data_IF_025593214415
#
_entry.id   IF_025593214415
#
_cell.length_a   1.000
_cell.length_b   1.000
_cell.length_c   1.000
_cell.angle_alpha   90.00
_cell.angle_beta   90.00
_cell.angle_gamma   90.00
#
_symmetry.space_group_name_H-M   'P 1'
#
loop_
_entity.id
_entity.type
_entity.pdbx_description
1 polymer ?
#
# COMPACT_ATOMS: atom_id res chain seq x y z
N UNK A 1 -1.83 -13.00 12.79
CA UNK A 1 -1.47 -12.77 11.53
C UNK A 1 -0.84 -11.24 11.30
N UNK A 2 0.11 -10.92 10.70
CA UNK A 2 1.06 -10.39 10.53
C UNK A 2 0.83 -9.44 8.58
N UNK A 3 0.05 -8.49 8.71
CA UNK A 3 -0.45 -7.51 7.06
C UNK A 3 1.01 -6.96 6.82
N UNK A 4 1.85 -7.81 5.51
CA UNK A 4 2.67 -7.09 4.75
C UNK A 4 2.75 -6.03 3.85
N UNK A 5 1.35 -6.20 3.77
CA UNK A 5 0.91 -5.17 2.56
C UNK A 5 -0.26 -4.65 2.20
N UNK A 6 -0.83 -3.57 1.28
CA UNK A 6 -2.57 -3.51 0.68
C UNK A 6 -2.06 -3.27 -0.65
N UNK A 7 -3.14 -3.91 -1.48
CA UNK A 7 -2.60 -4.09 -2.92
C UNK A 7 -3.73 -3.45 -3.62
N UNK A 8 -3.47 -2.35 -4.28
CA UNK A 8 -4.61 -1.34 -5.12
C UNK A 8 -4.70 -2.15 -6.49
N UNK A 9 -5.22 -1.69 -7.61
CA UNK A 9 -5.72 -2.14 -8.92
C UNK A 9 -4.65 -1.97 -9.30
N UNK A 10 -4.20 -2.41 -10.61
CA UNK A 10 -2.72 -2.97 -11.38
C UNK A 10 -1.59 -3.24 -10.89
N UNK A 11 -1.56 -3.46 -9.63
CA UNK A 11 -0.19 -4.43 -8.85
C UNK A 11 -0.01 -5.70 -8.60
N UNK A 12 0.78 -6.56 -8.72
CA UNK A 12 1.04 -7.43 -9.15
C UNK A 12 0.75 -8.49 -7.18
N UNK A 13 0.56 -9.49 -7.28
CA UNK A 13 0.20 -10.40 -6.49
C UNK A 13 0.84 -11.92 -6.22
N UNK A 14 1.70 -12.17 -5.36
CA UNK A 14 2.01 -13.67 -5.82
C UNK A 14 3.75 -13.77 -6.59
N UNK A 15 4.09 -12.38 -6.51
CA UNK A 15 5.64 -12.54 -6.77
C UNK A 15 6.56 -13.52 -5.97
N UNK A 16 6.08 -13.61 -4.68
CA UNK A 16 7.24 -13.87 -3.75
C UNK A 16 7.11 -15.75 -4.14
N UNK A 17 6.21 -16.33 -4.54
CA UNK A 17 6.31 -17.85 -5.82
C UNK A 17 6.81 -18.02 -6.49
N UNK A 18 7.60 -17.13 -6.77
CA UNK A 18 7.91 -16.91 -8.67
C UNK A 18 9.47 -17.73 -8.36
N UNK A 19 10.34 -17.49 -6.79
CA UNK A 19 11.23 -18.32 -6.70
C UNK A 19 11.15 -19.80 -6.60
N UNK A 20 10.59 -20.18 -5.43
CA UNK A 20 10.16 -21.25 -5.24
C UNK A 20 9.20 -22.27 -5.90
N UNK A 21 8.04 -21.51 -6.33
CA UNK A 21 6.85 -22.44 -6.98
C UNK A 21 5.36 -22.54 -5.63
N UNK A 22 6.01 -22.04 -4.96
CA UNK A 22 5.01 -21.75 -3.21
C UNK A 22 4.79 -20.37 -3.15
N UNK A 23 3.68 -19.73 -2.43
CA UNK A 23 3.21 -19.11 -1.81
C UNK A 23 3.74 -18.69 -0.53
N UNK A 24 4.56 -17.62 -0.10
CA UNK A 24 4.87 -17.40 1.41
C UNK A 24 4.23 -16.79 2.30
N UNK A 25 3.47 -16.08 1.59
CA UNK A 25 1.85 -15.25 2.11
C UNK A 25 0.58 -15.96 1.60
N UNK A 26 -0.39 -15.75 2.30
CA UNK A 26 -1.70 -15.39 1.82
C UNK A 26 -2.17 -14.00 1.50
N UNK A 27 -3.35 -13.76 0.48
CA UNK A 27 -3.84 -12.79 -0.04
C UNK A 27 -5.36 -12.83 0.55
N UNK A 28 -6.10 -11.98 0.86
CA UNK A 28 -7.86 -11.88 1.14
C UNK A 28 -8.01 -10.38 0.60
N UNK A 29 -9.12 -10.48 0.02
CA UNK A 29 -10.03 -9.32 -0.85
C UNK A 29 -10.54 -8.89 0.49
N UNK A 30 -10.56 -7.70 0.09
CA UNK A 30 -10.86 -6.57 1.50
C UNK A 30 -12.14 -6.11 0.68
N UNK A 31 -12.82 -6.13 -0.35
CA UNK A 31 -13.69 -5.64 -1.11
C UNK A 31 -14.13 -6.64 -2.80
N UNK A 32 -15.23 -6.36 -3.04
CA UNK A 32 -15.44 -7.19 -4.04
C UNK A 32 -14.47 -6.83 -5.00
N UNK A 33 -13.65 -7.44 -5.77
CA UNK A 33 -11.88 -7.40 -5.74
C UNK A 33 -12.54 -8.23 -8.00
N UNK A 34 -11.62 -7.95 -8.72
CA UNK A 34 -11.46 -8.36 -10.08
C UNK A 34 -10.17 -8.81 -10.05
N UNK A 35 -9.62 -10.19 -10.29
CA UNK A 35 -8.40 -10.24 -10.68
C UNK A 35 -8.55 -11.09 -11.83
N UNK A 36 -6.77 -10.41 -12.87
CA UNK A 36 -6.54 -11.62 -13.88
C UNK A 36 -5.64 -12.09 -13.63
N UNK A 37 -6.10 -13.77 -13.64
CA UNK A 37 -4.71 -14.77 -13.17
C UNK A 37 -4.07 -14.81 -14.10
N UNK A 38 -2.52 -15.01 -14.41
CA UNK A 38 -1.38 -14.96 -15.41
C UNK A 38 -1.42 -15.92 -14.57
N UNK A 39 -1.35 -17.51 -15.42
CA UNK A 39 -0.22 -18.67 -14.89
C UNK A 39 1.19 -18.21 -15.52
N UNK A 40 2.00 -18.56 -14.49
CA UNK A 40 3.75 -18.32 -14.68
C UNK A 40 3.97 -19.32 -15.85
N UNK A 41 3.88 -20.23 -16.11
CA UNK A 41 4.21 -20.75 -17.48
C UNK A 41 3.51 -20.50 -18.77
N UNK A 42 2.62 -19.91 -18.58
CA UNK A 42 2.37 -19.13 -19.48
C UNK A 42 3.09 -18.43 -20.12
N UNK A 43 2.78 -17.14 -18.99
CA UNK A 43 3.60 -15.67 -18.44
C UNK A 43 5.09 -15.82 -19.67
N UNK A 44 5.54 -17.17 -18.89
CA UNK A 44 7.36 -16.94 -19.38
C UNK A 44 7.04 -17.49 -20.93
N UNK A 45 6.63 -17.99 -21.28
CA UNK A 45 5.99 -18.72 -23.07
C UNK A 45 5.95 -17.29 -23.51
N UNK A 46 4.61 -16.53 -22.98
CA UNK A 46 4.80 -15.09 -24.17
C UNK A 46 5.71 -13.90 -24.04
N UNK A 47 6.50 -13.66 -22.89
CA UNK A 47 7.75 -13.87 -22.61
C UNK A 47 8.71 -13.38 -23.34
N UNK A 48 8.97 -14.71 -24.02
CA UNK A 48 9.82 -15.57 -25.30
C UNK A 48 9.32 -14.84 -26.96
N UNK A 49 7.97 -14.67 -26.68
CA UNK A 49 7.51 -13.95 -28.25
C UNK A 49 7.66 -12.32 -27.78
N UNK A 50 6.85 -11.85 -26.79
CA UNK A 50 6.87 -10.13 -26.59
C UNK A 50 8.40 -9.96 -25.85
N UNK A 51 9.13 -9.62 -26.14
CA UNK A 51 10.75 -9.41 -25.01
C UNK A 51 10.08 -8.02 -24.03
N UNK A 52 9.59 -6.88 -24.86
CA UNK A 52 9.39 -6.16 -24.38
C UNK A 52 8.02 -6.08 -22.91
N UNK A 53 7.01 -7.43 -23.07
CA UNK A 53 6.60 -7.94 -21.89
C UNK A 53 7.81 -8.02 -20.55
N UNK A 54 8.57 -9.01 -20.89
CA UNK A 54 9.74 -9.41 -19.90
C UNK A 54 10.24 -7.67 -19.14
N UNK A 55 10.64 -7.08 -19.62
CA UNK A 55 10.81 -5.84 -19.49
C UNK A 55 10.05 -4.88 -18.79
N UNK A 56 8.75 -4.75 -18.48
CA UNK A 56 7.30 -4.34 -17.95
C UNK A 56 7.47 -5.49 -16.51
N UNK A 57 7.50 -6.19 -17.02
CA UNK A 57 7.50 -7.49 -15.74
C UNK A 57 8.58 -7.44 -14.34
N UNK A 58 9.60 -6.76 -15.11
CA UNK A 58 11.19 -6.76 -14.40
C UNK A 58 10.28 -5.41 -13.44
N UNK A 59 10.16 -4.20 -14.06
CA UNK A 59 10.31 -3.25 -13.40
C UNK A 59 8.60 -3.48 -13.02
N UNK A 60 7.67 -3.96 -13.13
CA UNK A 60 6.83 -4.30 -11.67
C UNK A 60 7.56 -5.07 -10.49
N UNK A 61 8.12 -5.92 -10.86
CA UNK A 61 9.12 -6.45 -9.56
C UNK A 61 9.75 -5.66 -8.74
N UNK A 62 10.73 -4.94 -9.66
CA UNK A 62 11.43 -4.12 -9.31
C UNK A 62 10.29 -3.16 -8.35
N UNK A 63 9.35 -2.78 -8.58
CA UNK A 63 8.74 -1.49 -8.07
C UNK A 63 7.77 -1.90 -6.86
N UNK A 64 7.69 -3.40 -6.72
CA UNK A 64 6.73 -3.98 -5.37
C UNK A 64 8.30 -4.58 -4.52
N UNK A 65 9.44 -4.76 -4.65
CA UNK A 65 10.33 -4.93 -3.95
C UNK A 65 11.29 -3.57 -3.55
N UNK A 66 11.02 -2.33 -3.84
CA UNK A 66 10.77 -0.95 -3.49
C UNK A 66 10.16 -0.35 -3.06
N UNK A 67 8.95 -1.17 -3.12
CA UNK A 67 7.52 -0.49 -1.83
C UNK A 67 7.52 -1.54 -0.58
N UNK A 68 8.04 -2.91 -0.67
CA UNK A 68 8.72 -3.81 0.85
C UNK A 68 10.32 -2.86 1.48
N UNK A 69 10.94 -2.47 0.44
CA UNK A 69 11.94 -1.58 1.37
C UNK A 69 11.81 -0.24 1.57
N UNK A 70 10.74 0.76 1.48
CA UNK A 70 10.19 1.89 1.79
C UNK A 70 9.18 1.10 3.08
N UNK A 71 8.45 -0.15 3.12
CA UNK A 71 7.80 -0.35 4.27
C UNK A 71 8.92 -0.68 5.16
N UNK A 72 9.91 -1.56 5.11
CA UNK A 72 10.88 -1.67 6.27
C UNK A 72 11.51 -0.33 6.84
N UNK A 73 12.23 0.28 6.07
CA UNK A 73 12.03 1.91 6.45
C UNK A 73 11.42 2.66 7.48
N UNK A 74 10.12 2.82 6.77
CA UNK A 74 8.58 2.83 7.97
C UNK A 74 8.32 2.77 9.31
N UNK A 75 8.71 1.29 8.96
CA UNK A 75 8.86 0.68 10.57
C UNK A 75 9.63 0.65 11.31
N UNK A 76 11.08 1.25 10.68
CA UNK A 76 12.25 2.03 11.89
C UNK A 76 12.07 3.25 12.00
N UNK A 77 10.61 3.90 11.95
CA UNK A 77 10.73 5.30 12.54
C UNK A 77 9.91 4.96 13.56
N UNK A 78 10.74 5.83 14.51
CA UNK A 78 10.16 5.96 16.06
C UNK A 78 8.88 6.43 16.30
N UNK A 79 8.10 7.32 15.91
CA UNK A 79 7.38 8.14 16.22
C UNK A 79 5.73 7.08 15.56
N UNK A 80 4.55 6.80 16.08
CA UNK A 80 3.62 6.49 15.44
C UNK A 80 2.85 7.70 14.66
N UNK A 81 2.95 8.63 14.17
CA UNK A 81 2.87 9.55 13.76
C UNK A 81 3.45 9.56 12.04
N UNK A 82 4.51 9.18 12.35
CA UNK A 82 5.85 9.71 11.55
C UNK A 82 4.64 7.96 10.13
N UNK A 83 4.75 7.17 10.67
CA UNK A 83 4.66 5.59 10.20
C UNK A 83 3.13 5.90 9.39
N UNK A 84 2.35 6.56 10.09
CA UNK A 84 0.62 6.79 9.70
C UNK A 84 0.91 7.60 8.61
N UNK A 85 1.81 8.94 9.06
CA UNK A 85 1.82 9.69 7.43
C UNK A 85 2.34 9.58 6.29
N UNK A 86 3.63 8.31 6.23
CA UNK A 86 4.39 8.10 5.63
C UNK A 86 3.40 6.79 4.54
N UNK A 87 2.30 5.89 5.27
CA UNK A 87 1.64 5.29 4.63
C UNK A 87 0.41 6.15 4.32
N UNK A 88 -0.37 7.25 4.71
CA UNK A 88 -1.45 7.70 3.88
C UNK A 88 -0.59 8.22 2.84
N UNK A 89 0.42 9.14 3.12
CA UNK A 89 1.27 9.21 1.91
C UNK A 89 1.39 8.79 0.25
N UNK A 90 2.04 7.50 1.22
CA UNK A 90 2.03 6.19 0.13
C UNK A 90 1.15 5.79 -0.51
N UNK A 91 -0.62 5.83 0.43
CA UNK A 91 -1.72 5.49 -0.46
C UNK A 91 -1.91 6.63 -1.82
N UNK A 92 -1.77 7.66 -1.15
CA UNK A 92 -2.09 9.07 -1.95
C UNK A 92 -1.49 8.74 -3.30
N UNK A 93 -0.11 8.91 -3.35
CA UNK A 93 0.83 8.64 -4.51
C UNK A 93 -0.17 7.56 -5.22
N UNK A 94 -0.38 6.50 -5.06
CA UNK A 94 -0.37 5.40 -5.65
C UNK A 94 -1.87 5.85 -6.30
N UNK A 95 -2.87 6.06 -5.35
CA UNK A 95 -4.16 6.54 -6.36
C UNK A 95 -4.07 7.87 -7.32
N UNK A 96 -2.68 8.45 -7.31
CA UNK A 96 -2.62 9.73 -8.01
C UNK A 96 -2.00 8.66 -9.56
N UNK A 97 -1.41 7.45 -9.16
CA UNK A 97 -0.80 6.44 -10.66
C UNK A 97 -2.02 5.93 -11.22
N UNK A 98 -3.12 5.83 -10.57
CA UNK A 98 -4.29 5.44 -11.09
C UNK A 98 -5.23 6.56 -11.64
N UNK A 99 -4.99 7.64 -11.91
CA UNK A 99 -5.31 8.74 -12.23
C UNK A 99 -6.47 8.92 -11.24
N UNK A 100 -6.92 8.48 -10.08
CA UNK A 100 -7.52 9.04 -9.76
C UNK A 100 -7.71 10.26 -8.09
N UNK A 101 -8.32 10.54 -7.88
CA UNK A 101 -7.93 11.83 -6.46
C UNK A 101 -6.92 11.26 -6.02
N UNK A 102 -6.12 11.93 -5.66
CA UNK A 102 -5.21 11.03 -4.44
C UNK A 102 -5.14 12.30 -2.94
N UNK A 103 -5.49 13.07 -3.20
CA UNK A 103 -6.01 14.02 -1.65
C UNK A 103 -7.51 13.07 -1.06
N UNK A 104 -8.05 12.30 -1.87
CA UNK A 104 -9.25 11.52 -1.01
C UNK A 104 -9.03 10.21 -1.34
N UNK A 105 -8.60 9.38 -0.39
CA UNK A 105 -8.21 7.92 -0.15
C UNK A 105 -9.55 7.35 0.55
N UNK A 106 -10.00 6.14 -0.13
CA UNK A 106 -10.77 5.18 0.48
C UNK A 106 -10.21 3.83 0.85
N UNK A 107 -10.07 3.90 2.27
CA UNK A 107 -9.27 3.11 2.70
C UNK A 107 -10.56 1.73 3.34
N UNK A 108 -10.07 0.54 2.08
CA UNK A 108 -10.96 -0.67 2.49
C UNK A 108 -10.84 -1.35 3.52
N UNK A 109 -9.19 -1.37 3.96
CA UNK A 109 -8.75 -2.04 5.25
C UNK A 109 -9.48 -1.12 6.89
N UNK A 110 -9.54 -2.13 7.57
CA UNK A 110 -10.11 -1.70 8.81
C UNK A 110 -8.80 -0.99 10.02
N UNK A 111 -8.69 -0.22 10.40
CA UNK A 111 -8.51 0.58 11.73
C UNK A 111 -7.53 -0.77 12.04
N UNK A 112 -7.66 -2.19 12.41
CA UNK A 112 -7.18 -2.93 13.11
C UNK A 112 -6.20 -3.43 11.85
N UNK A 113 -6.29 -3.91 10.95
CA UNK A 113 -5.73 -4.19 9.61
C UNK A 113 -4.07 -2.91 9.58
N UNK A 114 -4.95 -1.62 9.56
CA UNK A 114 -4.11 -0.54 9.07
C UNK A 114 -3.02 -0.25 10.69
N UNK A 115 -3.21 -0.75 12.21
CA UNK A 115 -2.66 -1.02 13.13
C UNK A 115 -1.41 -2.33 13.31
N UNK A 116 -1.89 -3.06 12.71
CA UNK A 116 -1.19 -4.64 12.25
C UNK A 116 -0.11 -4.10 11.56
N UNK A 117 -0.52 -3.57 10.05
CA UNK A 117 0.46 -3.16 9.40
C UNK A 117 1.22 -2.73 9.77
N UNK A 118 1.43 -1.10 10.54
CA UNK A 118 2.05 -0.36 11.01
C UNK A 118 3.02 -0.36 12.63
N UNK A 119 2.31 -2.28 12.92
CA UNK A 119 3.02 -2.43 13.87
C UNK A 119 2.56 -1.27 15.37
N UNK A 120 1.11 -0.95 15.31
CA UNK A 120 0.74 -0.07 16.26
C UNK A 120 -0.59 -1.01 16.90
N UNK A 121 -0.89 -0.10 18.21
CA UNK A 121 -2.02 -0.81 18.99
C UNK A 121 -2.90 -0.04 17.82
N UNK A 122 -4.46 -0.71 18.13
CA UNK A 122 -5.56 0.12 17.08
C UNK A 122 -6.20 1.30 17.69
N UNK A 123 -6.04 1.42 19.34
CA UNK A 123 -6.77 2.58 19.54
C UNK A 123 -5.19 3.87 19.98
N UNK A 124 -4.17 3.69 19.37
CA UNK A 124 -2.83 4.54 18.85
C UNK A 124 -3.29 4.88 17.19
N UNK A 125 -3.91 4.14 16.40
CA UNK A 125 -4.36 4.43 15.39
C UNK A 125 -5.57 5.80 15.33
N UNK A 126 -6.59 5.12 16.00
CA UNK A 126 -7.71 5.85 16.23
C UNK A 126 -7.54 7.41 16.84
N UNK A 127 -6.75 7.51 18.03
CA UNK A 127 -6.47 8.72 18.45
C UNK A 127 -5.54 9.72 17.18
N UNK A 128 -4.41 9.00 16.58
CA UNK A 128 -3.75 9.68 15.57
C UNK A 128 -4.96 9.95 14.31
N UNK A 129 -5.82 9.37 13.85
CA UNK A 129 -6.33 10.14 13.13
C UNK A 129 -7.47 11.11 13.40
N UNK A 130 -7.98 10.83 14.68
CA UNK A 130 -8.51 11.90 15.77
C UNK A 130 -7.68 13.09 16.02
N UNK A 131 -6.60 12.83 16.30
CA UNK A 131 -5.96 14.16 16.50
C UNK A 131 -5.46 14.69 14.84
N UNK A 132 -5.25 14.50 13.69
CA UNK A 132 -5.15 14.73 12.69
C UNK A 132 -6.05 15.46 12.10
N UNK A 133 -7.44 15.26 12.47
CA UNK A 133 -8.56 15.54 11.96
C UNK A 133 -8.98 17.08 12.87
N UNK A 134 -9.02 17.04 14.11
CA UNK A 134 -8.76 18.27 15.09
C UNK A 134 -7.58 19.63 14.83
N UNK A 135 -6.59 19.05 14.38
CA UNK A 135 -5.10 19.78 13.14
C UNK A 135 -5.90 20.33 12.17
N UNK A 136 -7.11 19.58 11.49
CA UNK A 136 -7.50 19.97 9.82
C UNK A 136 -6.68 19.78 8.94
N UNK A 137 -5.64 18.42 9.21
CA UNK A 137 -4.72 17.82 8.36
C UNK A 137 -5.53 16.88 7.23
N UNK A 138 -6.13 16.14 8.45
CA UNK A 138 -6.94 15.22 7.45
C UNK A 138 -8.99 15.80 7.66
N UNK A 139 -9.64 14.99 6.67
CA UNK A 139 -11.23 14.89 7.64
C UNK A 139 -11.73 13.26 7.30
N UNK A 140 -12.18 12.63 7.91
CA UNK A 140 -12.52 11.30 8.07
C UNK A 140 -13.91 11.12 8.01
N UNK A 141 -14.43 10.83 7.12
CA UNK A 141 -16.14 10.28 6.87
C UNK A 141 -16.08 8.91 6.32
N UNK A 142 -16.03 7.90 7.16
CA UNK A 142 -16.22 6.53 7.80
C UNK A 142 -14.70 5.75 7.22
N UNK A 143 -15.24 5.80 6.01
CA UNK A 143 -13.62 4.89 5.12
C UNK A 143 -13.43 5.67 4.40
N UNK A 144 -13.96 6.76 4.06
CA UNK A 144 -13.25 7.87 3.13
C UNK A 144 -12.34 8.48 4.33
N UNK A 145 -11.17 9.17 3.62
CA UNK A 145 -10.21 9.92 4.23
C UNK A 145 -9.66 11.08 3.48
N UNK A 146 -10.57 12.25 3.42
CA UNK A 146 -9.49 13.31 2.31
C UNK A 146 -8.42 14.19 3.07
N UNK A 147 -7.72 14.45 2.63
CA UNK A 147 -6.06 14.69 3.05
C UNK A 147 -6.25 16.43 2.31
N UNK A 148 -6.49 17.17 3.44
CA UNK A 148 -6.76 18.82 3.78
C UNK A 148 -5.51 19.28 3.51
N UNK A 149 -4.46 19.12 4.17
CA UNK A 149 -3.15 19.91 4.12
C UNK A 149 -1.94 18.90 3.51
N UNK A 150 -1.86 18.87 2.19
CA UNK A 150 -0.69 17.50 1.88
C UNK A 150 0.51 18.23 2.32
N UNK A 151 0.79 19.73 2.05
CA UNK A 151 2.44 19.85 2.56
C UNK A 151 2.49 19.26 4.72
N UNK A 152 1.75 19.76 5.12
CA UNK A 152 1.72 19.25 6.80
C UNK A 152 2.00 17.63 7.19
N UNK A 153 0.30 17.13 5.62
CA UNK A 153 0.82 15.55 6.12
C UNK A 153 2.74 15.01 5.95
N UNK A 154 2.87 15.75 4.49
CA UNK A 154 4.60 15.55 4.32
C UNK A 154 5.74 15.95 5.76
N UNK A 155 5.61 17.16 6.04
CA UNK A 155 6.52 17.27 7.24
C UNK A 155 6.38 16.73 8.52
N UNK A 156 5.04 15.84 8.30
CA UNK A 156 4.76 14.92 10.20
C UNK A 156 6.04 13.38 9.08
N UNK A 157 6.02 13.03 7.81
CA UNK A 157 7.08 11.89 7.50
C UNK A 157 8.42 12.35 7.85
N UNK A 158 8.69 13.18 8.34
CA UNK A 158 10.00 13.04 8.95
C UNK A 158 11.02 12.99 8.29
N UNK A 159 11.36 14.32 6.78
CA UNK A 159 12.31 14.35 6.52
C UNK A 159 13.16 14.84 7.15
#
# INVERSE_FOLDING_TARGET
MQILGFHLPGELIGVDAMANEYHLCAADALERTSICELPYTQLQKVMTEVPSLQHQLIRAISRELVAEQHHLVMMGRPQAQERLAIFLRSLSERYGRLSRDAETLTLTMSRHDIANYLGLAVETISRLFTRMEAGGILSVNRKTVSILKVDMLVAMCGT
#
